data_IF_416431708991
#
_entry.id   IF_416431708991
#
_cell.length_a   1.000
_cell.length_b   1.000
_cell.length_c   1.000
_cell.angle_alpha   90.00
_cell.angle_beta   90.00
_cell.angle_gamma   90.00
#
_symmetry.space_group_name_H-M   'P 1'
#
loop_
_entity.id
_entity.type
_entity.pdbx_description
1 polymer ?
#
# COMPACT_ATOMS: atom_id res chain seq x y z
N UNK A 1 11.50 6.76 -2.83
CA UNK A 1 12.88 7.78 -2.68
C UNK A 1 13.78 6.86 -1.79
N UNK A 2 13.28 6.34 -0.80
CA UNK A 2 14.41 5.38 0.19
C UNK A 2 15.35 4.29 -0.74
N UNK A 3 14.40 3.56 -1.78
CA UNK A 3 14.82 2.75 -2.55
C UNK A 3 15.98 3.32 -3.75
N UNK A 4 15.70 4.69 -3.71
CA UNK A 4 16.29 5.48 -5.13
C UNK A 4 17.93 5.41 -4.78
N UNK A 5 18.21 6.20 -2.97
CA UNK A 5 19.71 5.75 -2.53
C UNK A 5 20.26 4.80 -1.94
N UNK A 6 19.59 3.89 -2.20
CA UNK A 6 20.32 2.24 -1.92
C UNK A 6 20.53 1.93 -2.81
N UNK A 7 19.82 1.06 -3.61
CA UNK A 7 19.78 0.39 -4.85
C UNK A 7 19.09 1.10 -6.60
N UNK A 8 19.80 2.28 -6.78
CA UNK A 8 19.44 2.32 -8.28
C UNK A 8 18.75 1.63 -9.42
N UNK A 9 19.33 0.82 -9.59
CA UNK A 9 18.66 -0.70 -10.40
C UNK A 9 17.34 -1.38 -10.54
N UNK A 10 16.95 -1.60 -8.41
CA UNK A 10 15.98 -2.04 -8.24
C UNK A 10 14.79 -0.64 -8.27
N UNK A 11 15.11 0.56 -7.96
CA UNK A 11 14.52 1.64 -8.33
C UNK A 11 14.12 2.06 -9.58
N UNK A 12 14.86 1.54 -10.49
CA UNK A 12 14.30 1.68 -11.96
C UNK A 12 12.80 0.60 -12.31
N UNK A 13 13.42 -0.24 -12.05
CA UNK A 13 12.64 -1.40 -12.02
C UNK A 13 10.85 -1.44 -11.33
N UNK A 14 11.49 -0.47 -10.45
CA UNK A 14 9.87 -0.25 -9.21
C UNK A 14 9.37 0.80 -10.29
N UNK A 15 10.04 1.97 -11.23
CA UNK A 15 9.43 3.19 -11.76
C UNK A 15 7.74 2.92 -12.09
N UNK A 16 8.31 2.10 -13.04
CA UNK A 16 6.77 1.73 -14.01
C UNK A 16 5.74 1.57 -13.15
N UNK A 17 5.40 0.47 -12.20
CA UNK A 17 4.23 0.09 -11.63
C UNK A 17 4.21 1.04 -10.57
N UNK A 18 4.73 1.55 -9.53
CA UNK A 18 4.55 2.87 -8.58
C UNK A 18 4.20 4.10 -9.66
N UNK A 19 4.70 4.87 -10.82
CA UNK A 19 4.08 5.92 -11.28
C UNK A 19 3.04 5.46 -12.05
N UNK A 20 2.31 4.00 -12.56
CA UNK A 20 1.13 4.22 -12.62
C UNK A 20 0.16 4.26 -11.68
N UNK A 21 0.42 3.75 -10.69
CA UNK A 21 -0.63 3.50 -9.23
C UNK A 21 -0.71 5.01 -9.07
N UNK A 22 0.24 5.80 -8.74
CA UNK A 22 0.34 7.14 -8.44
C UNK A 22 -0.16 7.85 -9.40
N UNK A 23 -0.15 7.64 -10.55
CA UNK A 23 -1.30 8.63 -11.35
C UNK A 23 -2.61 8.42 -11.69
N UNK A 24 -3.09 7.21 -11.10
CA UNK A 24 -4.08 6.74 -11.21
C UNK A 24 -4.69 7.47 -9.39
N UNK A 25 -4.14 7.30 -8.70
CA UNK A 25 -4.75 7.63 -7.36
C UNK A 25 -4.38 9.06 -7.18
N UNK A 26 -3.54 9.82 -7.64
CA UNK A 26 -4.03 11.14 -8.04
C UNK A 26 -5.05 11.90 -8.79
N UNK A 27 -4.86 11.58 -9.79
CA UNK A 27 -6.20 11.52 -10.93
C UNK A 27 -7.71 11.26 -10.02
N UNK A 28 -7.71 9.92 -9.58
CA UNK A 28 -9.19 9.69 -8.49
C UNK A 28 -8.92 10.62 -7.77
N UNK A 29 -8.06 10.89 -6.76
CA UNK A 29 -8.34 12.10 -5.66
C UNK A 29 -8.31 13.32 -5.59
N UNK A 30 -7.67 13.85 -7.22
CA UNK A 30 -8.52 15.07 -7.47
C UNK A 30 -9.81 14.85 -8.16
N UNK A 31 -10.54 13.97 -8.73
CA UNK A 31 -11.46 13.89 -9.45
C UNK A 31 -12.55 14.06 -8.02
N UNK A 32 -12.46 13.07 -7.41
CA UNK A 32 -13.03 13.18 -5.61
C UNK A 32 -13.21 14.62 -4.87
N UNK A 33 -11.79 15.40 -5.19
CA UNK A 33 -12.07 16.84 -4.60
C UNK A 33 -12.78 17.76 -5.08
N UNK A 34 -12.89 17.36 -6.58
CA UNK A 34 -13.88 18.38 -7.66
C UNK A 34 -14.83 18.04 -7.29
N UNK A 35 -15.28 16.85 -7.21
CA UNK A 35 -16.64 16.12 -6.79
C UNK A 35 -17.26 16.66 -5.97
N UNK A 36 -16.18 16.88 -4.29
CA UNK A 36 -17.10 17.48 -3.26
C UNK A 36 -17.16 18.81 -3.23
N UNK A 37 -15.86 19.89 -3.61
CA UNK A 37 -16.33 20.71 -4.25
C UNK A 37 -17.26 21.36 -4.80
N UNK A 38 -18.05 20.60 -5.48
CA UNK A 38 -19.79 21.06 -5.98
C UNK A 38 -20.93 20.60 -5.26
N UNK A 39 -20.26 20.62 -3.80
CA UNK A 39 -21.84 19.71 -3.49
C UNK A 39 -21.76 21.05 -1.88
N UNK A 40 -22.63 22.34 -1.82
CA UNK A 40 -22.28 22.71 -0.88
C UNK A 40 -23.26 22.70 -0.06
N UNK A 41 -23.45 21.77 0.56
CA UNK A 41 -24.02 20.92 1.42
C UNK A 41 -23.27 20.88 2.91
N UNK A 42 -23.48 21.19 3.92
CA UNK A 42 -22.91 20.76 5.26
C UNK A 42 -22.31 19.56 5.48
N UNK A 43 -20.68 19.55 5.60
CA UNK A 43 -20.12 18.48 5.94
C UNK A 43 -20.95 17.27 6.55
N UNK A 44 -21.12 16.13 6.22
CA UNK A 44 -21.55 15.54 7.36
C UNK A 44 -20.48 15.51 8.72
N UNK A 45 -20.92 16.09 10.26
CA UNK A 45 -20.47 16.04 11.01
C UNK A 45 -19.02 15.42 11.26
N UNK A 46 -18.11 15.45 11.13
CA UNK A 46 -16.72 14.70 10.98
C UNK A 46 -16.62 14.28 12.61
N UNK A 47 -17.07 13.23 12.81
CA UNK A 47 -16.98 12.64 13.92
C UNK A 47 -15.93 12.65 14.51
N UNK A 48 -15.40 13.27 15.70
CA UNK A 48 -13.75 13.72 15.94
C UNK A 48 -13.20 12.52 15.79
N UNK A 49 -12.27 12.41 15.07
CA UNK A 49 -11.10 11.29 14.72
C UNK A 49 -10.21 10.91 15.83
N UNK A 50 -10.28 12.05 17.11
CA UNK A 50 -9.66 12.10 18.34
C UNK A 50 -10.85 11.32 19.26
N UNK A 51 -11.83 10.84 18.57
CA UNK A 51 -12.87 9.72 19.67
C UNK A 51 -12.01 8.36 19.90
N UNK A 52 -11.53 8.67 21.19
CA UNK A 52 -11.03 7.43 22.22
C UNK A 52 -11.30 6.12 21.05
N UNK A 53 -12.06 5.64 21.18
CA UNK A 53 -13.05 4.22 20.60
C UNK A 53 -12.60 4.48 19.19
N UNK A 54 -12.48 4.93 18.26
CA UNK A 54 -12.28 4.89 16.76
C UNK A 54 -10.52 4.95 16.79
N UNK A 55 -9.78 5.96 17.76
CA UNK A 55 -8.65 5.39 17.77
C UNK A 55 -8.04 4.21 18.16
N UNK A 56 -8.85 3.65 19.23
CA UNK A 56 -8.24 2.56 19.74
C UNK A 56 -8.69 1.16 18.53
N UNK A 57 -9.84 1.21 17.34
CA UNK A 57 -10.09 0.66 16.65
C UNK A 57 -8.61 0.68 15.63
N UNK A 58 -8.17 2.02 15.16
CA UNK A 58 -7.10 1.81 14.19
C UNK A 58 -5.41 0.99 15.12
N UNK A 59 -5.71 1.65 16.22
CA UNK A 59 -4.50 0.93 17.08
C UNK A 59 -3.97 -0.36 17.49
N UNK A 60 -5.98 -1.24 17.41
CA UNK A 60 -6.10 -3.07 17.55
C UNK A 60 -5.37 -3.14 16.11
N UNK A 61 -5.83 -2.42 15.02
CA UNK A 61 -5.65 -3.37 13.90
C UNK A 61 -4.25 -3.09 13.48
N UNK A 62 -3.66 -1.71 13.88
CA UNK A 62 -1.89 -1.75 13.66
C UNK A 62 -1.52 -2.81 14.67
N UNK A 63 -2.10 -3.29 15.87
CA UNK A 63 -0.74 -4.10 16.51
C UNK A 63 -1.87 -5.46 16.02
N UNK A 64 -2.61 -6.16 16.03
CA UNK A 64 -2.91 -7.51 15.53
C UNK A 64 -1.79 -7.64 13.93
N UNK A 65 -1.76 -6.43 13.27
CA UNK A 65 -0.90 -6.65 12.26
C UNK A 65 0.75 -6.85 12.64
N UNK A 66 1.03 -5.56 13.50
CA UNK A 66 2.28 -5.86 14.35
C UNK A 66 2.73 -7.28 14.62
N UNK A 67 1.91 -7.84 15.22
CA UNK A 67 1.91 -9.52 15.78
C UNK A 67 1.94 -9.99 14.63
N UNK A 68 1.37 -10.39 14.00
CA UNK A 68 1.15 -11.46 12.78
C UNK A 68 2.35 -11.35 12.27
N UNK A 69 2.83 -10.13 11.83
CA UNK A 69 4.06 -10.12 10.78
C UNK A 69 5.52 -10.36 11.91
N UNK A 70 5.50 -10.25 12.73
CA UNK A 70 6.12 -10.75 13.54
C UNK A 70 6.32 -12.26 14.27
N UNK A 71 5.18 -13.01 13.71
CA UNK A 71 5.05 -14.58 13.91
C UNK A 71 5.95 -15.31 12.61
N UNK A 72 6.00 -14.48 11.43
CA UNK A 72 5.88 -14.93 10.68
C UNK A 72 7.70 -14.74 10.06
N UNK A 73 8.48 -14.06 10.33
CA UNK A 73 9.41 -13.86 10.13
C UNK A 73 10.48 -15.12 10.02
N UNK A 74 10.30 -16.18 10.66
CA UNK A 74 10.98 -16.73 11.22
C UNK A 74 11.77 -18.04 10.41
N UNK A 75 11.41 -18.40 9.21
CA UNK A 75 11.61 -20.33 8.35
C UNK A 75 11.67 -19.95 7.34
N UNK A 76 11.33 -19.32 6.30
CA UNK A 76 11.04 -19.36 4.93
C UNK A 76 11.75 -19.41 3.23
N UNK A 77 13.05 -18.24 3.48
CA UNK A 77 13.54 -18.20 2.34
C UNK A 77 13.23 -16.95 1.55
N UNK A 78 12.87 -17.65 0.00
CA UNK A 78 12.49 -16.44 -1.11
C UNK A 78 10.78 -16.72 -0.97
N UNK A 79 10.23 -17.92 -0.89
CA UNK A 79 8.58 -17.46 0.22
C UNK A 79 8.20 -16.89 0.89
N UNK A 80 8.97 -17.44 2.29
CA UNK A 80 9.42 -16.58 3.26
C UNK A 80 8.90 -15.26 3.01
N UNK A 81 10.06 -14.49 2.01
CA UNK A 81 9.98 -13.04 1.64
C UNK A 81 8.90 -12.58 0.89
N UNK A 82 8.36 -13.55 0.23
CA UNK A 82 6.81 -13.20 0.07
C UNK A 82 5.56 -12.88 0.90
N UNK A 83 5.62 -13.76 2.25
CA UNK A 83 4.61 -14.21 3.00
C UNK A 83 4.99 -12.82 3.87
N UNK A 84 6.23 -12.55 4.12
CA UNK A 84 6.96 -11.57 5.26
C UNK A 84 6.37 -10.18 4.50
N UNK A 85 6.75 -10.06 3.10
CA UNK A 85 5.77 -8.83 2.27
C UNK A 85 4.96 -8.54 2.69
N UNK A 86 3.54 -9.34 2.24
CA UNK A 86 2.44 -9.20 2.87
C UNK A 86 2.00 -8.80 4.09
N UNK A 87 2.39 -10.00 4.81
CA UNK A 87 2.48 -9.39 6.42
C UNK A 87 2.52 -8.05 7.04
N UNK A 88 4.11 -7.86 6.44
CA UNK A 88 4.73 -6.32 6.85
C UNK A 88 3.95 -5.40 6.31
N UNK A 89 3.30 -5.38 4.59
CA UNK A 89 2.99 -4.71 4.03
C UNK A 89 1.44 -4.26 4.43
N UNK A 90 1.22 -5.04 5.65
CA UNK A 90 0.07 -4.80 6.43
C UNK A 90 -0.03 -3.61 7.53
N UNK A 91 1.23 -3.27 7.58
CA UNK A 91 1.81 -2.72 8.94
C UNK A 91 2.86 -1.26 8.43
N UNK A 92 3.88 -1.87 7.61
CA UNK A 92 4.89 -0.63 7.29
C UNK A 92 5.02 -1.18 6.25
N UNK A 93 4.84 -0.53 5.08
CA UNK A 93 5.62 -0.52 3.87
C UNK A 93 7.13 -0.82 3.81
N UNK A 94 7.61 0.65 4.25
CA UNK A 94 8.85 1.49 4.37
C UNK A 94 9.75 0.59 4.77
N UNK A 95 9.66 -0.51 5.97
CA UNK A 95 10.43 -1.26 6.55
C UNK A 95 10.78 -2.27 5.94
N UNK A 96 9.99 -2.77 5.07
CA UNK A 96 9.99 -4.30 4.27
C UNK A 96 10.89 -4.30 2.89
N UNK A 97 10.41 -2.26 2.61
CA UNK A 97 10.93 -2.15 1.29
C UNK A 97 12.50 -1.54 1.46
N UNK A 98 12.70 -1.08 2.83
CA UNK A 98 14.41 -1.08 2.81
C UNK A 98 14.98 -2.34 3.01
N UNK A 99 14.22 -3.15 3.52
CA UNK A 99 14.69 -5.00 3.93
C UNK A 99 15.02 -5.28 2.40
N UNK A 100 14.25 -5.06 1.73
CA UNK A 100 14.26 -5.63 0.15
C UNK A 100 15.17 -5.39 -0.83
N UNK A 101 15.09 -4.03 -0.79
CA UNK A 101 16.79 -3.01 -1.40
C UNK A 101 17.97 -3.59 -0.55
N UNK A 102 18.37 -3.94 0.63
CA UNK A 102 19.08 -4.19 1.49
C UNK A 102 19.54 -5.76 0.92
N UNK A 103 18.69 -6.52 0.38
CA UNK A 103 18.52 -7.76 0.41
C UNK A 103 18.95 -8.53 -1.24
N UNK A 104 18.55 -7.09 -2.03
CA UNK A 104 18.92 -7.19 -3.17
C UNK A 104 20.07 -6.74 -3.72
N UNK A 105 20.89 -5.97 -2.87
CA UNK A 105 22.45 -5.63 -2.92
C UNK A 105 23.05 -6.66 -2.63
N UNK A 106 22.77 -7.17 -1.20
CA UNK A 106 23.19 -8.64 -1.02
C UNK A 106 23.33 -10.00 -1.97
N UNK A 107 23.07 -9.84 -2.93
CA UNK A 107 22.76 -10.82 -4.18
C UNK A 107 21.68 -11.65 -4.46
N UNK A 108 20.71 -11.19 -3.75
CA UNK A 108 19.24 -11.12 -4.32
C UNK A 108 18.84 -10.81 -5.31
N UNK A 109 17.70 -11.86 -6.32
CA UNK A 109 17.37 -11.83 -7.17
C UNK A 109 16.70 -10.30 -7.27
N UNK A 110 16.88 -9.39 -8.28
CA UNK A 110 16.20 -8.07 -8.38
C UNK A 110 14.35 -8.09 -8.67
N UNK A 111 14.44 -9.34 -9.54
CA UNK A 111 12.94 -9.63 -9.59
C UNK A 111 12.10 -10.18 -8.46
N UNK A 112 12.62 -10.67 -7.27
CA UNK A 112 12.30 -11.25 -6.41
C UNK A 112 12.28 -10.06 -5.34
N UNK A 113 13.14 -9.14 -5.35
CA UNK A 113 12.65 -7.64 -4.58
C UNK A 113 11.90 -6.52 -4.92
N UNK A 114 11.74 -6.47 -6.06
CA UNK A 114 10.28 -6.01 -7.18
C UNK A 114 9.16 -6.46 -6.78
N UNK A 115 8.94 -7.60 -6.55
CA UNK A 115 7.49 -8.23 -6.19
C UNK A 115 7.37 -8.75 -4.19
N UNK A 116 8.83 -8.57 -4.08
CA UNK A 116 8.46 -8.22 -2.19
C UNK A 116 8.08 -6.96 -2.43
N UNK A 117 8.28 -5.54 -2.62
CA UNK A 117 7.84 -4.45 -2.75
C UNK A 117 6.47 -4.31 -2.97
N UNK A 118 6.19 -5.11 -4.32
CA UNK A 118 4.72 -4.90 -4.36
C UNK A 118 3.52 -5.52 -4.00
N UNK A 119 4.10 -6.71 -3.38
CA UNK A 119 3.05 -7.02 -1.95
C UNK A 119 2.94 -6.94 -1.14
N UNK A 120 4.01 -6.05 -0.57
CA UNK A 120 3.98 -5.15 0.24
C UNK A 120 3.14 -3.90 0.32
N UNK A 121 2.87 -3.34 -0.83
CA UNK A 121 2.27 -1.93 -1.56
C UNK A 121 0.41 -2.43 -1.57
N UNK A 122 0.62 -3.35 -2.51
CA UNK A 122 -0.82 -3.62 -2.38
C UNK A 122 -1.40 -4.26 -1.04
N UNK A 123 -0.70 -5.05 -0.20
CA UNK A 123 -1.66 -5.23 0.99
C UNK A 123 -1.72 -3.45 2.23
N UNK A 124 -0.36 -2.77 1.79
CA UNK A 124 -0.98 -1.31 2.36
C UNK A 124 -2.08 -0.95 1.92
N UNK A 125 -2.32 -1.01 0.47
CA UNK A 125 -3.25 -0.62 -0.28
C UNK A 125 -4.56 -0.79 0.31
N UNK A 126 -4.91 -2.15 0.23
CA UNK A 126 -6.11 -3.10 0.42
C UNK A 126 -6.42 -2.72 1.82
N UNK A 127 -5.80 -2.62 3.25
CA UNK A 127 -5.78 -2.42 4.42
C UNK A 127 -6.62 -0.74 4.32
N UNK A 128 -5.75 0.29 3.75
CA UNK A 128 -6.18 1.74 3.72
C UNK A 128 -7.67 2.01 3.13
N UNK A 129 -7.61 0.83 2.10
CA UNK A 129 -9.43 0.83 1.38
C UNK A 129 -10.31 0.25 2.31
N UNK A 130 -10.07 -1.00 3.13
CA UNK A 130 -11.30 -1.60 4.36
C UNK A 130 -11.26 -0.47 5.38
N UNK A 131 -9.80 0.29 6.00
CA UNK A 131 -10.54 0.96 6.69
C UNK A 131 -11.52 2.15 6.35
N UNK A 132 -11.08 2.64 4.80
CA UNK A 132 -11.93 3.14 4.66
C UNK A 132 -13.47 3.29 4.00
N UNK A 133 -13.88 2.03 3.89
CA UNK A 133 -14.99 1.29 4.00
C UNK A 133 -15.52 1.23 5.34
N UNK A 134 -14.87 1.13 6.28
CA UNK A 134 -15.20 0.39 7.27
C UNK A 134 -15.69 1.88 8.29
N UNK A 135 -14.48 3.25 8.04
CA UNK A 135 -14.87 3.93 9.33
C UNK A 135 -15.55 4.87 8.41
N UNK A 136 -15.74 5.10 6.59
CA UNK A 136 -16.46 5.95 5.99
C UNK A 136 -17.97 5.79 5.51
N UNK A 137 -18.34 4.53 5.91
CA UNK A 137 -19.38 3.54 5.67
C UNK A 137 -19.55 3.42 4.17
N UNK A 138 -20.78 3.10 3.25
CA UNK A 138 -21.21 2.42 2.01
C UNK A 138 -20.87 3.97 0.92
N UNK A 139 -21.74 4.68 1.03
CA UNK A 139 -20.91 5.96 0.01
C UNK A 139 -19.47 6.22 0.20
N UNK A 140 -18.62 6.21 0.65
CA UNK A 140 -17.68 6.42 0.73
C UNK A 140 -16.38 4.88 -0.16
N UNK A 141 -17.69 3.97 0.66
CA UNK A 141 -17.17 2.18 -0.54
C UNK A 141 -17.16 2.56 -1.64
N UNK A 142 -18.27 2.54 -2.10
CA UNK A 142 -18.74 2.65 -3.75
C UNK A 142 -17.44 3.25 -4.47
N UNK A 143 -16.88 4.64 -3.75
CA UNK A 143 -16.24 5.97 -3.86
C UNK A 143 -14.54 5.40 -4.55
N UNK A 144 -14.71 4.60 -3.51
CA UNK A 144 -12.87 4.26 -3.01
C UNK A 144 -12.75 2.82 -3.79
N UNK A 145 -13.32 2.01 -3.59
CA UNK A 145 -13.38 0.35 -4.21
C UNK A 145 -12.69 0.14 -5.82
N UNK A 146 -13.37 1.00 -6.50
CA UNK A 146 -13.38 1.19 -7.75
C UNK A 146 -11.48 2.05 -8.30
N UNK A 147 -11.58 3.14 -7.50
CA UNK A 147 -9.71 3.68 -7.56
C UNK A 147 -8.76 2.50 -7.02
N UNK A 148 -8.93 1.72 -5.80
CA UNK A 148 -8.55 1.13 -5.32
C UNK A 148 -8.06 0.03 -6.27
N UNK A 149 -8.87 -0.92 -6.91
CA UNK A 149 -9.15 -1.30 -8.01
C UNK A 149 -7.80 -1.25 -9.22
N UNK A 150 -8.63 -0.59 -9.66
CA UNK A 150 -7.55 0.63 -10.67
C UNK A 150 -6.55 1.24 -10.29
N UNK A 151 -6.35 1.51 -9.29
CA UNK A 151 -4.71 1.57 -8.70
C UNK A 151 -3.74 -0.22 -8.49
N UNK A 152 -4.25 -0.53 -8.21
CA UNK A 152 -3.82 -2.20 -8.51
C UNK A 152 -3.47 -2.63 -9.32
N UNK A 153 -4.39 -2.46 -10.84
CA UNK A 153 -4.55 -2.58 -12.37
C UNK A 153 -3.48 -2.38 -12.74
N UNK A 154 -3.35 -0.64 -12.00
CA UNK A 154 -2.28 -0.11 -13.24
C UNK A 154 -0.85 -0.35 -12.63
N UNK A 155 -0.68 -0.82 -11.01
CA UNK A 155 0.50 -1.31 -11.01
C UNK A 155 0.89 -2.89 -11.45
N UNK A 156 0.56 -3.69 -11.48
CA UNK A 156 0.15 -5.21 -12.04
C UNK A 156 0.74 -5.05 -13.50
N UNK A 157 -0.57 -3.76 -14.18
CA UNK A 157 0.15 -3.37 -15.64
C UNK A 157 1.66 -2.78 -16.13
N UNK A 158 2.06 -2.16 -14.97
CA UNK A 158 3.30 -1.60 -15.64
C UNK A 158 4.26 -2.60 -15.11
N UNK A 159 4.33 -3.51 -14.26
CA UNK A 159 5.29 -4.44 -13.56
C UNK A 159 5.44 -5.45 -15.03
N UNK A 160 4.00 -5.78 -16.36
CA UNK A 160 3.97 -5.96 -17.53
C UNK A 160 5.15 -5.76 -18.41
N UNK A 161 4.89 -4.00 -17.97
CA UNK A 161 5.98 -3.14 -19.12
C UNK A 161 7.52 -3.28 -18.62
N UNK A 162 7.71 -3.49 -17.40
CA UNK A 162 8.97 -4.02 -16.60
C UNK A 162 9.93 -5.05 -16.99
N UNK A 163 9.00 -5.87 -17.47
CA UNK A 163 9.55 -7.12 -17.23
C UNK A 163 10.01 -7.35 -18.99
N UNK A 164 9.68 -6.60 -20.12
CA UNK A 164 10.29 -6.38 -21.55
C UNK A 164 11.34 -5.35 -21.40
#
# INVERSE_FOLDING_TARGET
LVVLVLHPPLFLALMPPLAGAAVVAIGCGLWLWRAAARRTGEAPPLGNPLELWSALKIVALIVVVLVLSKALDATLGAAGLYLLAAVSGLADVDAITLSAAELTQGGLDIAVGVAVVLIAAGMNTLVKAGLAVVLGGRAMALRILPATVAMLAAGAAGLTLSAF
#
